data_IF_225004918469
#
_entry.id   IF_225004918469
#
_cell.length_a   1.000
_cell.length_b   1.000
_cell.length_c   1.000
_cell.angle_alpha   90.00
_cell.angle_beta   90.00
_cell.angle_gamma   90.00
#
_symmetry.space_group_name_H-M   'P 1'
#
loop_
_entity.id
_entity.type
_entity.pdbx_description
1 polymer ?
#
# COMPACT_ATOMS: atom_id res chain seq x y z
N UNK A 1 -16.61 0.07 22.14
CA UNK A 1 -15.95 0.02 20.40
C UNK A 1 -15.16 -0.92 19.73
N UNK A 2 -15.85 -1.83 19.25
CA UNK A 2 -15.09 -2.61 17.85
C UNK A 2 -13.85 -1.53 17.18
N UNK A 3 -12.33 -1.92 17.80
CA UNK A 3 -11.31 -1.93 17.16
C UNK A 3 -11.55 -2.41 15.50
N UNK A 4 -12.31 -1.15 14.45
CA UNK A 4 -11.95 -1.86 13.54
C UNK A 4 -10.66 -1.81 12.67
N UNK A 5 -10.01 -2.99 12.68
CA UNK A 5 -8.63 -3.12 12.07
C UNK A 5 -8.79 -2.88 10.60
N UNK A 6 -7.88 -1.54 9.84
CA UNK A 6 -8.21 -1.26 8.65
C UNK A 6 -6.83 -2.17 8.02
N UNK A 7 -6.25 -2.95 7.11
CA UNK A 7 -5.39 -3.16 6.49
C UNK A 7 -4.67 -2.55 4.92
N UNK A 8 -4.25 -1.51 5.18
CA UNK A 8 -4.17 -0.85 4.30
C UNK A 8 -2.48 -1.04 3.45
N UNK A 9 -2.63 -0.89 2.11
CA UNK A 9 -1.46 -1.37 1.02
C UNK A 9 -1.02 0.52 0.24
N UNK A 10 -0.22 1.10 0.08
CA UNK A 10 -0.13 1.96 -0.12
C UNK A 10 1.54 1.95 -0.64
N UNK A 11 1.10 2.27 -2.14
CA UNK A 11 1.94 2.26 -2.95
C UNK A 11 2.91 3.91 -2.99
N UNK A 12 4.00 3.96 -3.62
CA UNK A 12 4.73 4.85 -3.44
C UNK A 12 5.35 5.31 -5.21
N UNK A 13 4.79 5.74 -5.81
CA UNK A 13 5.17 6.11 -7.61
C UNK A 13 5.98 7.76 -7.68
N UNK A 14 7.13 7.59 -8.79
CA UNK A 14 7.91 8.21 -9.27
C UNK A 14 6.87 9.17 -9.95
N UNK A 15 7.42 10.49 -9.61
CA UNK A 15 6.56 11.91 -10.22
C UNK A 15 7.83 12.69 -10.68
N UNK A 16 7.29 13.82 -11.50
CA UNK A 16 8.82 14.77 -11.96
C UNK A 16 8.87 15.17 -10.59
N UNK A 17 8.32 15.49 -9.30
CA UNK A 17 8.83 16.60 -8.52
C UNK A 17 9.39 15.70 -7.78
N UNK A 18 9.35 14.00 -7.79
CA UNK A 18 10.17 13.34 -6.58
C UNK A 18 9.23 11.80 -6.74
N UNK A 19 9.05 11.30 -5.34
CA UNK A 19 8.22 10.58 -4.75
C UNK A 19 7.10 11.02 -4.25
N UNK A 20 6.04 10.36 -4.53
CA UNK A 20 4.40 10.70 -4.35
C UNK A 20 4.06 9.42 -3.62
N UNK A 21 2.97 9.37 -2.47
CA UNK A 21 2.10 8.41 -2.59
C UNK A 21 0.88 8.28 -3.61
N UNK A 22 0.37 7.13 -4.05
CA UNK A 22 -0.11 6.56 -5.03
C UNK A 22 -1.50 6.44 -3.72
N UNK A 23 -2.43 5.81 -4.64
CA UNK A 23 -4.06 5.30 -3.67
C UNK A 23 -3.85 4.11 -2.93
N UNK A 24 -3.95 4.56 -1.87
CA UNK A 24 -4.38 3.25 -0.78
C UNK A 24 -5.46 2.36 -0.98
N UNK A 25 -4.79 1.10 -0.66
CA UNK A 25 -5.82 -0.10 -0.68
C UNK A 25 -5.98 -0.99 -0.13
N UNK A 26 -7.24 -0.56 0.69
CA UNK A 26 -7.49 -1.84 1.54
C UNK A 26 -7.98 -3.01 1.56
N UNK A 27 -7.70 -4.37 2.50
CA UNK A 27 -7.18 -5.04 2.55
C UNK A 27 -8.04 -5.89 4.20
N UNK A 28 -8.52 -6.86 4.10
CA UNK A 28 -9.07 -7.76 4.80
C UNK A 28 -8.86 -8.08 6.14
N UNK A 29 -7.21 -8.59 5.57
CA UNK A 29 -6.20 -9.53 6.57
C UNK A 29 -4.86 -8.95 6.17
N UNK A 30 -3.87 -9.52 7.07
CA UNK A 30 -2.56 -9.21 7.40
C UNK A 30 -2.00 -9.35 5.90
N UNK A 31 -2.12 -11.15 5.84
CA UNK A 31 -1.25 -11.72 4.40
C UNK A 31 -1.70 -11.14 3.15
N UNK A 32 -3.53 -10.78 3.10
CA UNK A 32 -3.87 -10.36 1.86
C UNK A 32 -3.39 -8.48 1.83
N UNK A 33 -3.00 -7.67 2.77
CA UNK A 33 -2.03 -6.70 2.62
C UNK A 33 -1.10 -6.96 1.92
N UNK A 34 -0.01 -7.31 2.77
CA UNK A 34 1.36 -7.82 2.58
C UNK A 34 1.61 -8.08 1.03
N UNK A 35 0.79 -9.12 0.68
CA UNK A 35 0.65 -9.33 -0.99
C UNK A 35 0.42 -8.11 -2.06
N UNK A 36 -0.76 -8.26 -1.34
CA UNK A 36 -0.96 -6.70 -2.18
C UNK A 36 0.18 -5.52 -2.68
N UNK A 37 0.55 -4.96 -0.99
CA UNK A 37 1.77 -4.10 -1.11
C UNK A 37 3.59 -4.56 -2.34
N UNK A 38 3.14 -5.79 -1.75
CA UNK A 38 4.90 -6.56 -2.75
C UNK A 38 4.41 -6.50 -4.19
N UNK A 39 3.21 -6.90 -4.65
CA UNK A 39 2.63 -6.83 -5.95
C UNK A 39 2.81 -5.25 -6.68
N UNK A 40 2.19 -4.59 -5.47
CA UNK A 40 2.32 -3.07 -5.84
C UNK A 40 3.43 -2.54 -6.01
N UNK A 41 4.68 -2.79 -4.93
CA UNK A 41 6.46 -2.77 -5.34
C UNK A 41 6.69 -2.53 -6.67
N UNK A 42 6.92 -3.62 -7.11
CA UNK A 42 7.12 -4.25 -8.33
C UNK A 42 6.34 -3.77 -9.71
N UNK A 43 5.29 -2.73 -9.66
CA UNK A 43 4.56 -2.77 -10.74
C UNK A 43 5.01 -1.50 -11.12
N UNK A 44 5.37 -1.52 -12.62
CA UNK A 44 5.97 -0.21 -13.53
C UNK A 44 5.41 0.98 -12.82
N UNK A 45 6.32 2.02 -12.63
CA UNK A 45 5.98 3.30 -11.98
C UNK A 45 5.87 3.36 -10.31
N UNK A 46 5.79 2.33 -10.05
CA UNK A 46 5.98 1.98 -8.99
C UNK A 46 7.29 2.47 -8.15
N UNK A 47 8.09 2.88 -6.90
CA UNK A 47 9.04 2.70 -6.38
C UNK A 47 9.15 1.76 -5.15
N UNK A 48 8.16 1.95 -4.70
CA UNK A 48 7.91 1.04 -3.58
C UNK A 48 6.36 0.77 -2.70
N UNK A 49 6.45 0.36 -2.12
CA UNK A 49 5.05 0.36 -1.46
C UNK A 49 5.10 -0.05 0.44
N UNK A 50 4.36 -0.22 1.05
CA UNK A 50 4.21 -0.25 2.32
C UNK A 50 2.73 -1.25 2.83
N UNK A 51 2.67 -1.98 3.43
CA UNK A 51 1.65 -2.35 4.30
C UNK A 51 1.51 -2.08 5.65
N UNK A 52 0.41 -1.74 6.13
CA UNK A 52 0.46 -1.27 7.72
C UNK A 52 -0.86 -1.27 7.99
N UNK A 53 -1.26 -0.79 9.43
CA UNK A 53 -2.72 -1.16 10.47
C UNK A 53 -2.98 0.20 10.60
N UNK A 54 -4.17 0.69 10.32
CA UNK A 54 -4.85 1.86 11.30
C UNK A 54 -6.16 1.54 11.71
#
# INVERSE_FOLDING_TARGET
MAEVTYFVALPFVATDDGIAAGEPIECFNPTAVVMKAEALSRKDGHVGAVAFIR
#
